data_IF_873883802723
#
_entry.id   IF_873883802723
#
_cell.length_a   1.000
_cell.length_b   1.000
_cell.length_c   1.000
_cell.angle_alpha   90.00
_cell.angle_beta   90.00
_cell.angle_gamma   90.00
#
_symmetry.space_group_name_H-M   'P 1'
#
loop_
_entity.id
_entity.type
_entity.pdbx_description
1 polymer ?
#
# COMPACT_ATOMS: atom_id res chain seq x y z
N UNK A 1 -9.26 -0.25 7.03
CA UNK A 1 -9.82 -1.15 8.38
C UNK A 1 -9.41 -2.50 7.41
N UNK A 2 -9.01 -3.55 7.99
CA UNK A 2 -8.53 -4.63 7.74
C UNK A 2 -9.30 -5.63 7.06
N UNK A 3 -8.91 -6.67 6.64
CA UNK A 3 -9.82 -7.19 5.38
C UNK A 3 -11.69 -6.68 4.77
N UNK A 4 -11.20 -5.88 4.44
CA UNK A 4 -12.48 -4.97 4.22
C UNK A 4 -13.16 -5.93 3.37
N UNK A 5 -13.34 -6.75 2.60
CA UNK A 5 -13.97 -7.67 1.75
C UNK A 5 -15.10 -7.97 2.47
N UNK A 6 -14.74 -8.62 4.03
CA UNK A 6 -15.73 -9.39 5.00
C UNK A 6 -17.31 -8.72 4.99
N UNK A 7 -16.78 -7.42 4.76
CA UNK A 7 -18.49 -6.99 4.87
C UNK A 7 -19.14 -7.22 3.60
N UNK A 8 -18.96 -7.54 2.55
CA UNK A 8 -19.47 -8.04 1.34
C UNK A 8 -19.81 -9.36 1.42
N UNK A 9 -18.64 -10.10 1.85
CA UNK A 9 -18.57 -11.87 2.10
C UNK A 9 -17.37 -12.22 2.49
N UNK A 10 -17.57 -12.85 3.82
CA UNK A 10 -16.40 -13.68 4.26
C UNK A 10 -16.35 -14.99 4.54
N UNK A 11 -15.35 -15.84 4.54
CA UNK A 11 -14.96 -16.83 4.56
C UNK A 11 -15.40 -17.27 6.22
N UNK A 12 -16.15 -18.51 6.26
CA UNK A 12 -16.77 -18.67 7.50
C UNK A 12 -16.05 -20.42 7.38
N UNK A 13 -15.56 -20.93 8.54
CA UNK A 13 -15.06 -22.15 8.36
C UNK A 13 -15.54 -22.77 10.34
N UNK A 14 -15.98 -23.90 9.84
CA UNK A 14 -16.36 -24.42 11.27
C UNK A 14 -14.98 -24.59 12.27
N UNK A 15 -15.45 -24.62 13.16
CA UNK A 15 -14.32 -24.23 14.69
C UNK A 15 -13.72 -25.39 15.17
N UNK A 16 -14.14 -27.10 14.29
CA UNK A 16 -13.38 -27.74 14.49
C UNK A 16 -12.81 -28.35 13.61
N UNK A 17 -12.53 -27.56 12.52
CA UNK A 17 -11.75 -28.15 11.12
C UNK A 17 -10.06 -27.76 12.00
N UNK A 18 -9.19 -28.30 11.17
CA UNK A 18 -8.24 -28.29 11.19
C UNK A 18 -7.41 -27.33 10.44
N UNK A 19 -8.11 -27.33 9.21
CA UNK A 19 -7.78 -26.56 7.93
C UNK A 19 -8.95 -25.47 7.74
N UNK A 20 -8.27 -24.44 6.34
CA UNK A 20 -9.37 -23.69 6.21
C UNK A 20 -10.13 -23.71 4.78
N UNK A 21 -9.44 -25.08 4.36
CA UNK A 21 -10.13 -25.82 3.47
C UNK A 21 -11.56 -25.61 2.86
N UNK A 22 -12.27 -26.56 4.27
CA UNK A 22 -13.80 -26.76 4.55
C UNK A 22 -14.50 -25.20 4.71
N UNK A 23 -14.17 -24.33 4.04
CA UNK A 23 -15.58 -23.58 4.43
C UNK A 23 -16.59 -23.06 3.57
N UNK A 24 -17.05 -21.91 3.69
CA UNK A 24 -18.13 -21.71 2.46
C UNK A 24 -17.78 -19.66 2.94
N UNK A 25 -18.10 -19.55 1.82
CA UNK A 25 -18.72 -18.18 1.63
C UNK A 25 -20.23 -17.26 2.06
N UNK A 26 -20.00 -16.22 3.08
CA UNK A 26 -21.24 -15.82 3.83
C UNK A 26 -21.34 -14.80 3.66
N UNK A 27 -22.42 -14.14 3.21
CA UNK A 27 -23.04 -12.82 2.78
C UNK A 27 -22.75 -11.90 3.93
N UNK A 28 -21.85 -11.06 3.75
CA UNK A 28 -21.71 -9.98 4.77
C UNK A 28 -22.64 -8.58 5.44
N UNK A 29 -22.41 -7.87 6.03
CA UNK A 29 -23.64 -6.87 6.11
C UNK A 29 -23.71 -5.68 5.24
N UNK A 30 -22.99 -5.93 4.12
CA UNK A 30 -22.60 -4.96 3.13
C UNK A 30 -23.17 -3.51 3.54
N UNK A 31 -23.84 -2.74 2.57
CA UNK A 31 -23.96 -1.06 2.79
C UNK A 31 -24.59 -1.03 4.07
N UNK A 32 -25.54 -1.75 4.09
CA UNK A 32 -26.44 -1.09 5.56
C UNK A 32 -25.81 -1.19 6.55
N UNK A 33 -24.74 -1.75 6.55
CA UNK A 33 -23.43 -1.32 7.98
C UNK A 33 -23.05 -0.09 7.59
N UNK A 34 -22.37 0.28 6.64
CA UNK A 34 -21.85 1.70 6.51
C UNK A 34 -22.73 2.65 6.07
N UNK A 35 -23.87 2.49 5.83
CA UNK A 35 -24.94 3.47 6.06
C UNK A 35 -25.74 3.95 7.20
N UNK A 36 -25.64 2.68 8.19
CA UNK A 36 -25.39 3.51 9.82
C UNK A 36 -24.32 4.30 10.01
N UNK A 37 -23.33 3.62 9.99
CA UNK A 37 -22.32 4.08 10.28
C UNK A 37 -22.22 5.62 10.32
N UNK A 38 -22.58 5.62 8.77
CA UNK A 38 -22.64 7.16 8.14
C UNK A 38 -23.81 7.79 9.38
N UNK A 39 -24.86 7.23 9.22
CA UNK A 39 -25.83 8.66 9.61
C UNK A 39 -25.35 8.71 11.12
N UNK A 40 -24.61 8.05 12.44
CA UNK A 40 -24.56 8.12 13.53
C UNK A 40 -22.87 8.81 13.39
N UNK A 41 -22.11 8.76 12.65
CA UNK A 41 -20.68 9.19 13.40
C UNK A 41 -20.30 10.60 12.24
N UNK A 42 -21.09 10.70 10.67
CA UNK A 42 -20.91 11.46 9.77
C UNK A 42 -20.04 10.96 8.91
N UNK A 43 -18.78 11.92 8.05
CA UNK A 43 -17.40 11.61 7.53
C UNK A 43 -17.07 10.33 7.76
N UNK A 44 -16.51 9.36 7.07
CA UNK A 44 -16.06 7.96 7.11
C UNK A 44 -14.44 8.26 6.91
N UNK A 45 -13.70 8.67 7.29
CA UNK A 45 -12.60 8.39 7.27
C UNK A 45 -11.51 7.26 7.22
N UNK A 46 -12.33 5.89 6.21
CA UNK A 46 -11.84 4.81 6.07
C UNK A 46 -11.14 4.81 5.11
N UNK A 47 -10.03 4.01 5.16
CA UNK A 47 -9.10 3.16 3.91
C UNK A 47 -9.27 1.80 3.92
N UNK A 48 -9.79 0.95 2.77
CA UNK A 48 -10.35 0.18 2.64
C UNK A 48 -8.92 -0.91 2.86
N UNK A 49 -8.44 -2.13 3.68
CA UNK A 49 -7.72 -2.81 3.03
C UNK A 49 -8.44 -3.74 2.10
N UNK A 50 -8.18 -3.71 0.68
CA UNK A 50 -8.62 -4.42 -0.81
C UNK A 50 -7.53 -5.52 -1.53
N UNK A 51 -6.39 -6.06 -0.67
CA UNK A 51 -5.70 -6.34 -1.20
C UNK A 51 -5.59 -8.40 -1.52
N UNK A 52 -5.41 -8.64 -2.21
CA UNK A 52 -5.85 -10.39 -3.01
C UNK A 52 -6.80 -10.39 -4.00
N UNK A 53 -7.67 -11.27 -4.16
CA UNK A 53 -8.67 -11.99 -4.79
C UNK A 53 -10.03 -10.58 -4.69
N UNK A 54 -10.45 -9.89 -5.06
CA UNK A 54 -11.58 -8.85 -4.53
C UNK A 54 -12.99 -9.18 -5.85
N UNK A 55 -13.51 -9.40 -5.50
CA UNK A 55 -15.02 -9.62 -6.28
C UNK A 55 -15.67 -8.65 -6.37
N UNK A 56 -16.53 -8.24 -7.54
CA UNK A 56 -17.24 -6.97 -8.17
C UNK A 56 -18.07 -6.71 -7.07
N UNK A 57 -18.84 -7.17 -6.03
CA UNK A 57 -19.59 -6.55 -5.49
C UNK A 57 -18.55 -6.10 -3.95
N UNK A 58 -17.13 -6.30 -3.77
CA UNK A 58 -16.04 -5.61 -2.65
C UNK A 58 -16.24 -4.37 -3.57
N UNK A 59 -15.95 -4.15 -4.64
CA UNK A 59 -15.83 -2.63 -5.59
C UNK A 59 -16.89 -1.68 -5.17
N UNK A 60 -18.27 -2.42 -5.79
CA UNK A 60 -19.11 -1.96 -5.53
C UNK A 60 -19.37 -0.88 -4.30
N UNK A 61 -19.26 -1.68 -3.07
CA UNK A 61 -19.31 -1.49 -1.18
C UNK A 61 -18.33 -0.07 -1.68
N UNK A 62 -16.77 -0.59 -1.93
CA UNK A 62 -16.13 0.54 -1.54
C UNK A 62 -15.96 1.90 -1.88
N UNK A 63 -16.83 1.98 -3.54
CA UNK A 63 -16.87 2.86 -4.28
C UNK A 63 -18.09 3.72 -4.06
N UNK A 64 -18.90 2.84 -3.45
CA UNK A 64 -20.72 3.45 -3.23
C UNK A 64 -20.06 4.46 -2.60
N UNK A 65 -19.76 4.26 -0.96
CA UNK A 65 -19.10 4.81 0.31
C UNK A 65 -17.69 5.92 0.03
N UNK A 66 -17.04 6.14 -1.22
CA UNK A 66 -16.09 6.75 -2.16
C UNK A 66 -14.59 6.71 -1.37
N UNK A 67 -14.26 4.96 -0.60
CA UNK A 67 -13.58 4.55 0.33
C UNK A 67 -12.75 4.38 -0.52
N UNK A 68 -11.24 4.83 0.24
CA UNK A 68 -9.78 4.50 -0.53
C UNK A 68 -8.97 3.28 -0.81
N UNK A 69 -9.04 2.28 -1.80
CA UNK A 69 -8.37 1.22 -1.55
C UNK A 69 -7.01 1.39 -1.24
N UNK A 70 -6.66 0.03 -1.79
CA UNK A 70 -4.95 0.18 -1.31
C UNK A 70 -4.28 -0.37 -2.65
N UNK A 71 -2.80 0.51 -2.89
CA UNK A 71 -2.04 -0.24 -4.02
C UNK A 71 -0.58 -0.30 -3.03
N UNK A 72 0.21 -1.77 -3.40
CA UNK A 72 1.55 -2.08 -2.85
C UNK A 72 2.24 -2.16 -4.01
N UNK A 73 3.63 -1.34 -3.86
CA UNK A 73 3.97 -1.42 -5.07
C UNK A 73 5.07 -2.42 -5.26
N UNK A 74 5.37 -3.28 -4.50
CA UNK A 74 5.94 -4.35 -4.27
C UNK A 74 5.45 -5.78 -4.74
N UNK A 75 4.05 -5.54 -4.91
CA UNK A 75 3.61 -6.67 -6.02
C UNK A 75 3.32 -6.06 -7.68
N UNK A 76 3.90 -5.33 -8.00
CA UNK A 76 3.72 -4.50 -9.23
C UNK A 76 4.50 -5.63 -10.72
N UNK A 77 5.40 -6.05 -9.66
CA UNK A 77 6.39 -6.62 -10.97
C UNK A 77 6.52 -8.40 -11.62
N UNK A 78 5.52 -8.85 -10.89
CA UNK A 78 5.32 -10.05 -10.79
C UNK A 78 4.65 -10.74 -12.41
N UNK A 79 3.61 -9.95 -12.83
CA UNK A 79 3.25 -10.43 -14.08
C UNK A 79 3.51 -9.51 -15.29
N UNK A 80 2.94 -8.47 -16.38
CA UNK A 80 3.14 -7.85 -17.11
C UNK A 80 2.60 -6.46 -17.21
N UNK A 81 2.62 -5.44 -17.80
CA UNK A 81 2.32 -4.38 -18.22
C UNK A 81 0.77 -3.46 -17.77
N UNK A 82 -0.04 -4.92 -17.76
CA UNK A 82 -1.57 -4.60 -17.31
C UNK A 82 -1.58 -5.28 -15.79
N UNK A 83 -0.80 -4.72 -14.49
CA UNK A 83 -0.79 -5.23 -13.45
C UNK A 83 -1.20 -4.33 -13.14
N UNK A 84 -2.40 -4.31 -12.09
CA UNK A 84 -3.22 -3.17 -11.44
C UNK A 84 -2.69 -2.38 -10.38
N UNK A 85 -1.63 -2.99 -10.09
CA UNK A 85 -0.61 -2.94 -8.95
C UNK A 85 0.81 -1.46 -9.79
N UNK A 86 1.01 -1.60 -10.78
CA UNK A 86 1.59 -0.74 -11.92
C UNK A 86 1.39 0.60 -11.80
N UNK A 87 1.98 1.69 -11.77
CA UNK A 87 1.39 3.41 -11.71
C UNK A 87 0.94 3.57 -12.39
N UNK A 88 1.08 2.97 -14.06
CA UNK A 88 0.30 3.56 -15.31
C UNK A 88 -0.83 3.32 -15.33
N UNK A 89 -1.40 2.31 -14.52
CA UNK A 89 -2.84 1.52 -14.67
C UNK A 89 -3.21 2.34 -13.45
N UNK A 90 -2.81 2.89 -12.73
CA UNK A 90 -3.68 3.62 -11.20
C UNK A 90 -4.96 4.72 -11.82
N UNK A 91 -5.77 4.42 -11.12
CA UNK A 91 -7.06 5.22 -11.12
C UNK A 91 -7.07 6.42 -9.93
N UNK A 92 -7.68 7.25 -9.81
CA UNK A 92 -8.40 8.11 -8.72
C UNK A 92 -8.81 7.46 -7.36
N UNK A 93 -8.30 7.56 -6.40
CA UNK A 93 -9.09 7.63 -4.80
C UNK A 93 -8.62 5.92 -4.07
N UNK A 94 -7.32 6.10 -3.94
CA UNK A 94 -6.73 4.98 -3.69
C UNK A 94 -5.21 5.25 -2.64
N UNK A 95 -4.93 4.62 -1.76
CA UNK A 95 -3.51 4.68 -0.24
C UNK A 95 -2.36 4.09 -1.52
N UNK A 96 -0.97 4.71 -1.42
CA UNK A 96 -0.03 3.60 -2.30
C UNK A 96 0.92 3.58 -1.36
N UNK A 97 1.28 2.07 -1.37
CA UNK A 97 2.22 2.03 0.07
C UNK A 97 3.85 1.35 -1.41
N UNK A 98 4.59 1.59 -0.86
CA UNK A 98 5.96 1.12 -1.03
C UNK A 98 5.85 -0.53 -0.81
N UNK A 99 5.71 -0.83 0.59
CA UNK A 99 5.40 -2.58 1.27
C UNK A 99 4.56 -1.55 2.47
N UNK A 100 3.71 -3.03 3.02
CA UNK A 100 3.10 -2.83 3.98
C UNK A 100 3.93 -3.24 5.37
N UNK A 101 3.73 -3.47 6.64
CA UNK A 101 4.26 -4.39 7.70
C UNK A 101 4.68 -5.88 7.42
N UNK A 102 3.61 -6.50 6.48
CA UNK A 102 3.76 -7.85 6.43
C UNK A 102 4.33 -7.97 5.11
N UNK A 103 5.25 -7.18 4.16
CA UNK A 103 5.78 -7.01 3.18
C UNK A 103 7.58 -7.47 3.84
N UNK A 104 8.78 -7.85 3.32
CA UNK A 104 9.19 -7.11 3.68
C UNK A 104 10.01 -5.71 3.31
N UNK A 105 11.13 -5.94 3.99
CA UNK A 105 11.78 -3.95 3.49
C UNK A 105 11.89 -3.66 1.84
N UNK A 106 11.91 -2.57 1.02
CA UNK A 106 12.10 -2.83 0.06
C UNK A 106 13.16 -3.51 -0.90
N UNK A 107 14.18 -3.35 0.19
CA UNK A 107 15.64 -3.76 -0.23
C UNK A 107 15.50 -5.30 0.00
N UNK A 108 15.09 -6.21 1.17
CA UNK A 108 15.15 -7.38 1.48
C UNK A 108 14.28 -8.24 0.42
N UNK A 109 13.01 -7.16 0.07
CA UNK A 109 11.96 -8.12 -1.29
C UNK A 109 13.04 -7.55 -2.40
N UNK A 110 13.72 -6.85 -2.99
CA UNK A 110 14.88 -6.75 -4.34
C UNK A 110 15.84 -7.88 -3.81
N UNK A 111 16.34 -7.90 -3.02
CA UNK A 111 17.74 -9.00 -2.34
C UNK A 111 17.44 -10.59 -2.64
N UNK A 112 16.15 -10.75 -1.47
CA UNK A 112 16.13 -11.81 -0.96
C UNK A 112 14.22 -12.82 -1.77
N UNK A 113 13.97 -11.80 -1.37
CA UNK A 113 12.15 -12.44 -1.60
C UNK A 113 12.10 -12.44 -2.90
N UNK A 114 12.40 -11.77 -3.84
CA UNK A 114 12.09 -11.40 -5.23
C UNK A 114 12.43 -12.21 -6.48
N UNK A 115 12.04 -12.51 -7.44
CA UNK A 115 12.29 -13.17 -8.73
C UNK A 115 13.63 -12.86 -9.46
N UNK A 116 14.08 -13.28 -10.28
CA UNK A 116 14.87 -12.60 -11.33
C UNK A 116 13.92 -11.51 -12.35
N UNK A 117 12.88 -12.43 -12.60
CA UNK A 117 11.80 -11.58 -13.36
C UNK A 117 11.30 -10.21 -13.08
N UNK A 118 11.09 -10.29 -11.81
CA UNK A 118 10.27 -8.81 -11.27
C UNK A 118 11.72 -8.41 -10.82
N UNK A 119 12.87 -8.34 -10.65
CA UNK A 119 13.64 -7.21 -10.63
C UNK A 119 14.32 -7.01 -12.03
N UNK A 120 14.28 -7.75 -13.25
CA UNK A 120 14.38 -7.23 -14.53
C UNK A 120 12.95 -6.07 -14.75
N UNK A 121 12.02 -6.63 -14.20
CA UNK A 121 10.48 -5.40 -14.55
C UNK A 121 10.90 -4.49 -13.72
N UNK A 122 11.44 -4.56 -12.92
CA UNK A 122 11.56 -2.94 -11.64
C UNK A 122 12.70 -2.08 -12.25
N UNK A 123 13.76 -2.77 -12.66
CA UNK A 123 14.69 -2.24 -13.11
C UNK A 123 14.38 -1.57 -14.79
N UNK A 124 13.78 -2.14 -15.30
CA UNK A 124 13.20 -1.46 -16.89
C UNK A 124 11.97 -0.21 -16.30
N UNK A 125 11.24 -0.87 -15.67
CA UNK A 125 10.28 0.25 -14.84
C UNK A 125 10.68 1.29 -14.31
N UNK A 126 11.19 1.27 -13.41
CA UNK A 126 12.02 2.20 -12.77
C UNK A 126 12.88 3.36 -13.69
N UNK A 127 13.89 2.57 -14.47
CA UNK A 127 15.11 2.96 -15.47
C UNK A 127 16.06 3.12 -14.26
N UNK A 128 16.46 2.03 -13.65
CA UNK A 128 17.33 2.20 -13.00
C UNK A 128 18.45 0.62 -12.80
N UNK A 129 19.47 1.02 -12.16
CA UNK A 129 20.55 -0.69 -11.96
C UNK A 129 19.65 -1.31 -10.77
N UNK A 130 18.92 -0.87 -9.86
CA UNK A 130 18.56 -1.22 -8.86
C UNK A 130 19.44 -0.86 -7.65
N UNK A 131 20.63 -0.05 -7.50
CA UNK A 131 21.10 0.06 -6.63
C UNK A 131 20.73 1.04 -5.20
N UNK A 132 19.33 1.79 -5.68
CA UNK A 132 18.80 2.27 -5.22
C UNK A 132 17.10 1.74 -4.60
N UNK A 133 16.45 0.73 -4.60
CA UNK A 133 15.32 -0.17 -4.85
C UNK A 133 13.95 0.80 -4.23
N UNK A 134 14.74 0.58 -2.33
CA UNK A 134 13.89 1.44 -1.68
C UNK A 134 13.22 3.27 -2.11
N UNK A 135 14.40 3.66 -2.55
CA UNK A 135 14.04 5.53 -2.96
C UNK A 135 13.52 4.93 -4.59
N UNK A 136 13.78 3.88 -5.16
CA UNK A 136 13.18 4.41 -6.33
C UNK A 136 11.39 3.84 -6.14
N UNK A 137 11.42 3.09 -5.28
CA UNK A 137 9.67 2.88 -4.95
C UNK A 137 8.85 3.92 -3.85
N UNK A 138 10.10 4.77 -3.25
CA UNK A 138 9.37 5.78 -2.98
C UNK A 138 8.96 6.66 -3.50
N UNK A 139 10.16 6.82 -4.53
CA UNK A 139 9.50 7.99 -5.92
C UNK A 139 7.94 7.32 -6.47
N UNK A 140 8.21 6.28 -6.75
CA UNK A 140 7.35 5.33 -7.34
C UNK A 140 5.75 6.08 -7.00
N UNK A 141 5.70 5.78 -5.32
CA UNK A 141 4.88 6.31 -4.79
C UNK A 141 4.12 7.15 -4.82
N UNK A 142 5.32 8.05 -4.66
CA UNK A 142 5.12 9.79 -4.35
C UNK A 142 4.89 10.24 -5.79
N UNK A 143 5.14 9.83 -6.87
CA UNK A 143 4.97 10.47 -8.32
C UNK A 143 3.93 9.75 -8.43
N UNK A 144 2.77 8.65 -7.75
CA UNK A 144 1.28 8.37 -8.45
C UNK A 144 0.41 9.37 -8.40
N UNK A 145 -0.46 8.95 -9.02
CA UNK A 145 -2.13 9.79 -8.57
C UNK A 145 -2.79 9.37 -7.55
N UNK A 146 -2.21 8.81 -6.57
CA UNK A 146 -2.43 8.23 -4.71
C UNK A 146 -2.84 9.38 -4.54
N UNK A 147 -4.13 9.22 -3.77
CA UNK A 147 -4.68 10.74 -2.67
C UNK A 147 -3.73 10.72 -1.48
N UNK A 148 -3.13 9.19 -1.30
CA UNK A 148 -2.04 9.06 -0.12
C UNK A 148 -1.07 8.32 -0.94
N UNK A 149 0.27 9.12 -0.23
CA UNK A 149 1.48 7.72 -0.59
C UNK A 149 1.73 7.87 1.21
N UNK A 150 1.90 6.82 1.59
CA UNK A 150 2.41 6.10 2.73
C UNK A 150 3.64 4.94 2.74
N UNK A 151 5.18 5.19 3.50
CA UNK A 151 6.26 4.38 2.65
C UNK A 151 6.77 3.57 4.23
N UNK A 152 7.11 2.90 4.43
CA UNK A 152 7.57 1.97 5.95
C UNK A 152 9.03 2.83 6.57
N UNK A 153 9.25 3.37 7.38
CA UNK A 153 10.54 3.99 8.03
C UNK A 153 11.62 3.24 7.32
N UNK A 154 11.77 1.80 7.25
CA UNK A 154 12.66 1.04 7.14
C UNK A 154 13.05 0.84 5.37
N UNK A 155 11.91 1.60 4.79
CA UNK A 155 12.33 1.64 3.51
C UNK A 155 13.38 3.36 3.16
N UNK A 156 12.59 4.40 4.16
CA UNK A 156 13.38 5.67 4.13
C UNK A 156 14.95 5.27 4.49
N UNK A 157 14.69 4.54 5.20
CA UNK A 157 16.26 4.06 6.26
C UNK A 157 17.10 2.97 5.21
N UNK A 158 16.39 2.38 3.72
CA UNK A 158 16.90 1.57 3.11
C UNK A 158 17.46 -0.06 3.75
N UNK A 159 16.81 -0.15 4.90
CA UNK A 159 17.42 -1.68 6.09
C UNK A 159 17.02 -3.10 4.79
N UNK A 160 17.20 -3.80 5.48
CA UNK A 160 16.98 -4.97 4.50
C UNK A 160 16.37 -5.72 5.23
N UNK A 161 16.10 -6.96 5.19
CA UNK A 161 15.36 -8.16 5.68
C UNK A 161 15.15 -8.29 6.90
N UNK A 162 16.72 -7.97 7.94
CA UNK A 162 16.59 -7.87 9.36
C UNK A 162 15.43 -6.76 9.96
N UNK A 163 15.32 -5.51 9.07
CA UNK A 163 14.23 -4.99 9.41
C UNK A 163 13.10 -5.03 9.23
N UNK A 164 12.30 -6.50 8.10
CA UNK A 164 11.11 -6.86 8.64
C UNK A 164 10.48 -6.57 9.53
N UNK A 165 9.27 -6.21 9.90
CA UNK A 165 8.20 -6.04 11.20
C UNK A 165 7.36 -7.39 11.13
N UNK A 166 6.88 -8.50 10.05
CA UNK A 166 5.76 -9.49 9.95
C UNK A 166 6.31 -10.04 8.78
N UNK A 167 6.43 -11.46 9.04
CA UNK A 167 6.80 -12.57 8.44
C UNK A 167 5.16 -13.09 9.06
N UNK A 168 4.09 -13.14 7.83
CA UNK A 168 2.82 -14.20 7.82
C UNK A 168 2.84 -15.60 7.80
N UNK A 169 2.50 -16.23 8.79
CA UNK A 169 2.56 -17.46 8.77
C UNK A 169 3.90 -17.85 9.68
N UNK A 170 4.83 -16.90 10.57
CA UNK A 170 5.51 -17.10 11.44
C UNK A 170 5.22 -17.19 12.76
N UNK A 171 5.29 -17.98 13.71
CA UNK A 171 4.62 -17.98 15.05
C UNK A 171 5.49 -16.87 15.66
N UNK A 172 7.11 -16.39 15.47
CA UNK A 172 7.86 -15.82 16.42
C UNK A 172 8.57 -14.84 15.74
N UNK A 173 9.14 -13.94 16.37
CA UNK A 173 10.49 -12.89 15.46
C UNK A 173 9.74 -12.03 14.82
N UNK A 174 8.32 -11.62 14.97
CA UNK A 174 7.80 -10.25 14.35
C UNK A 174 7.65 -9.47 15.13
N UNK A 175 7.15 -7.97 14.61
CA UNK A 175 7.18 -7.39 15.78
C UNK A 175 8.25 -6.42 16.62
N UNK A 176 9.45 -7.02 16.38
CA UNK A 176 10.40 -6.56 17.33
C UNK A 176 11.16 -5.39 16.07
N UNK A 177 11.17 -5.05 15.45
CA UNK A 177 11.97 -4.02 14.78
C UNK A 177 11.90 -2.75 15.53
N UNK A 178 13.08 -1.89 15.74
CA UNK A 178 12.87 -0.58 16.26
C UNK A 178 13.97 0.28 15.33
N UNK A 179 13.88 1.50 15.44
CA UNK A 179 14.57 2.71 14.76
C UNK A 179 15.58 3.26 15.65
N UNK A 180 16.57 3.30 15.78
CA UNK A 180 17.60 4.26 16.44
C UNK A 180 17.16 5.77 16.09
N UNK A 181 17.19 6.65 17.00
CA UNK A 181 16.83 8.11 17.38
C UNK A 181 18.24 8.53 15.93
N UNK A 182 18.92 8.57 15.96
CA UNK A 182 20.56 8.84 14.90
C UNK A 182 20.52 8.33 13.66
N UNK A 183 19.33 7.22 13.49
CA UNK A 183 19.48 6.74 11.77
C UNK A 183 18.64 7.94 11.43
N UNK A 184 17.56 8.48 11.94
CA UNK A 184 16.82 9.72 11.41
C UNK A 184 17.69 10.69 11.04
N UNK A 185 18.80 10.78 10.23
CA UNK A 185 19.66 12.18 10.06
C UNK A 185 19.06 13.14 9.29
N UNK A 186 19.84 14.13 8.80
CA UNK A 186 19.62 14.95 8.40
C UNK A 186 19.30 14.88 6.42
N UNK A 187 20.03 13.87 6.22
CA UNK A 187 19.78 13.10 4.72
C UNK A 187 18.79 12.61 4.62
N UNK A 188 18.34 11.70 5.58
CA UNK A 188 16.61 11.01 5.28
C UNK A 188 15.90 11.78 5.09
N UNK A 189 15.65 12.91 5.97
CA UNK A 189 14.84 14.03 6.11
C UNK A 189 14.85 14.81 5.21
N UNK A 190 15.87 15.55 4.83
CA UNK A 190 16.00 16.21 3.59
C UNK A 190 15.28 15.49 2.35
N UNK A 191 16.22 14.26 2.18
CA UNK A 191 15.49 13.85 0.88
C UNK A 191 14.40 13.52 1.23
N UNK A 192 13.53 12.51 2.03
CA UNK A 192 11.95 12.70 2.30
C UNK A 192 11.20 13.80 1.77
N UNK A 193 11.54 15.30 2.61
CA UNK A 193 10.88 16.23 2.36
C UNK A 193 10.81 16.59 0.62
N UNK A 194 12.53 16.24 0.34
CA UNK A 194 12.96 16.49 -1.54
C UNK A 194 11.77 15.92 -2.65
N UNK A 195 11.32 15.01 -1.84
CA UNK A 195 10.63 13.72 -2.71
C UNK A 195 8.76 14.26 -2.44
N UNK A 196 8.86 14.84 -1.44
CA UNK A 196 7.42 15.08 -0.64
C UNK A 196 7.26 16.51 -1.48
N UNK A 197 8.20 17.41 -1.69
CA UNK A 197 7.84 18.94 -2.26
C UNK A 197 8.22 18.78 -4.38
N UNK A 198 8.81 17.89 -4.63
CA UNK A 198 9.11 17.78 -5.91
C UNK A 198 7.13 17.28 -6.68
N UNK A 199 6.89 16.17 -5.65
CA UNK A 199 5.42 15.32 -6.46
C UNK A 199 4.15 16.04 -5.76
N UNK A 200 4.51 17.41 -5.36
CA UNK A 200 3.40 18.20 -5.42
C UNK A 200 2.48 17.41 -3.78
N UNK A 201 3.24 16.83 -2.47
CA UNK A 201 2.74 15.76 -1.43
C UNK A 201 2.45 16.74 -0.40
N UNK A 202 3.04 17.99 -0.28
CA UNK A 202 2.81 19.44 0.54
C UNK A 202 1.23 19.99 0.70
N UNK A 203 0.27 20.25 1.15
CA UNK A 203 -0.68 20.64 1.03
C UNK A 203 -0.55 22.25 0.98
N UNK A 204 0.53 22.29 1.58
CA UNK A 204 1.34 24.65 1.76
C UNK A 204 1.41 24.91 0.13
N UNK A 205 1.65 23.71 -0.81
CA UNK A 205 2.57 23.87 -2.09
C UNK A 205 1.14 24.54 -2.52
N UNK A 206 -0.21 24.20 -2.63
CA UNK A 206 -1.30 24.61 -3.16
C UNK A 206 -2.25 25.87 -2.39
N UNK A 207 -1.80 26.63 -1.33
CA UNK A 207 -2.33 27.39 -0.32
C UNK A 207 -2.50 28.89 -1.53
N UNK A 208 -3.77 29.12 -1.74
CA UNK A 208 -3.82 30.25 -2.47
C UNK A 208 -3.86 30.20 -4.19
N UNK A 209 -3.43 28.77 -4.24
CA UNK A 209 -3.15 28.45 -6.36
C UNK A 209 -5.08 27.87 -6.24
N UNK A 210 -5.53 28.70 -7.72
CA UNK A 210 -6.21 27.87 -8.24
C UNK A 210 -5.88 26.35 -8.61
N UNK A 211 -6.83 25.84 -8.98
CA UNK A 211 -6.52 24.15 -9.43
C UNK A 211 -6.15 24.33 -10.76
N UNK A 212 -6.26 24.92 -11.77
CA UNK A 212 -6.19 25.49 -12.71
C UNK A 212 -4.78 25.96 -12.92
N UNK A 213 -4.79 26.48 -11.92
CA UNK A 213 -3.50 27.37 -12.14
C UNK A 213 -1.83 26.62 -12.81
N UNK A 214 -1.84 26.92 -13.73
CA UNK A 214 -0.62 26.36 -14.55
C UNK A 214 0.17 27.81 -15.11
N UNK A 215 1.78 27.53 -15.13
CA UNK A 215 2.83 28.43 -15.05
C UNK A 215 2.83 27.81 -16.95
N UNK A 216 2.03 29.38 -17.59
CA UNK A 216 2.20 29.21 -19.21
C UNK A 216 1.80 30.53 -19.66
#
# INVERSE_FOLDING_TARGET
IDHFRGFAGYWAVPADEDTAINGEWIKGPGAHFFDVVKAELGDLPIIAEDLGEITPDVIELRNRFNLPGMKILQFSFSTDATDKFLPHNYKSNFVVYSGTHDNDTAWGWYQTSSTEHERDHFRRYFRTDGHEVSWSLIEGAFRSVAVMAVVPLQDVLSLGTEARMNLPGSASGNWTWRFQPWQLDRGAIDRLRDVTLLYGRDPKLYEGKDDEAGGQ
#
